data_IF_242570275658
#
_entry.id   IF_242570275658
#
_cell.length_a   1.000
_cell.length_b   1.000
_cell.length_c   1.000
_cell.angle_alpha   90.00
_cell.angle_beta   90.00
_cell.angle_gamma   90.00
#
_symmetry.space_group_name_H-M   'P 1'
#
loop_
_entity.id
_entity.type
_entity.pdbx_description
1 polymer ?
#
# COMPACT_ATOMS: atom_id res chain seq x y z
N UNK A 1 -2.34 -23.32 0.86
CA UNK A 1 -3.52 -22.54 1.70
C UNK A 1 -2.60 -21.34 2.12
N UNK A 2 -2.98 -20.25 2.77
CA UNK A 2 -2.21 -19.40 2.56
C UNK A 2 -2.63 -19.23 4.13
N UNK A 3 -1.09 -19.31 4.94
CA UNK A 3 -1.24 -19.86 6.51
C UNK A 3 -2.32 -18.62 6.70
N UNK A 4 -2.69 -18.44 8.54
CA UNK A 4 -3.35 -18.02 8.88
C UNK A 4 -2.55 -16.57 10.02
N UNK A 5 -2.63 -15.73 9.13
CA UNK A 5 -1.29 -14.63 9.53
C UNK A 5 -2.10 -13.81 10.72
N UNK A 6 -1.32 -13.63 11.92
CA UNK A 6 -2.02 -13.33 12.85
C UNK A 6 -1.82 -11.98 13.12
N UNK A 7 -2.04 -10.71 12.41
CA UNK A 7 -1.72 -9.73 12.39
C UNK A 7 -3.27 -8.78 12.14
N UNK A 8 -3.47 -7.95 13.18
CA UNK A 8 -4.94 -7.18 13.29
C UNK A 8 -5.28 -6.58 11.87
N UNK A 9 -5.82 -5.82 11.81
CA UNK A 9 -6.19 -5.17 10.69
C UNK A 9 -5.26 -3.63 10.83
N UNK A 10 -5.36 -3.05 11.82
CA UNK A 10 -4.21 -2.23 12.14
C UNK A 10 -3.02 -2.27 11.92
N UNK A 11 -2.49 -2.96 11.65
CA UNK A 11 -1.04 -3.56 11.43
C UNK A 11 -0.65 -3.64 9.92
N UNK A 12 -2.09 -4.21 9.28
CA UNK A 12 -1.74 -4.62 8.17
C UNK A 12 -2.32 -3.29 7.30
N UNK A 13 -2.57 -2.48 7.44
CA UNK A 13 -3.18 -1.27 7.40
C UNK A 13 -2.34 0.16 7.65
N UNK A 14 -1.26 -0.07 8.76
CA UNK A 14 0.15 0.88 8.84
C UNK A 14 1.13 0.02 8.15
N UNK A 15 1.32 -1.06 8.37
CA UNK A 15 2.55 -1.54 7.19
C UNK A 15 2.13 -1.55 5.62
N UNK A 16 1.21 -1.30 5.14
CA UNK A 16 0.65 -0.95 3.59
C UNK A 16 0.74 1.06 3.84
N UNK A 17 0.55 1.59 4.76
CA UNK A 17 1.05 2.90 4.39
C UNK A 17 1.94 3.12 4.40
N UNK A 18 3.37 2.39 5.50
CA UNK A 18 4.85 2.73 5.59
C UNK A 18 5.49 2.30 3.77
N UNK A 19 4.83 1.06 3.41
CA UNK A 19 5.13 0.20 2.28
C UNK A 19 5.03 1.83 1.29
N UNK A 20 4.09 2.45 0.94
CA UNK A 20 3.45 2.91 0.31
C UNK A 20 4.57 4.44 0.39
N UNK A 21 4.60 4.89 1.91
CA UNK A 21 5.99 5.98 1.67
C UNK A 21 6.69 5.67 1.68
N UNK A 22 7.88 4.38 1.78
CA UNK A 22 9.34 3.76 1.40
C UNK A 22 9.11 3.99 0.06
N UNK A 23 7.82 3.27 -0.58
CA UNK A 23 8.11 3.10 -2.51
C UNK A 23 8.37 4.09 -3.22
N UNK A 24 7.54 5.21 -2.63
CA UNK A 24 7.28 6.69 -3.44
C UNK A 24 8.46 7.07 -2.86
N UNK A 25 8.77 7.20 -1.49
CA UNK A 25 10.15 8.09 -1.57
C UNK A 25 11.42 7.48 -1.94
N UNK A 26 11.40 6.47 -2.14
CA UNK A 26 12.84 5.97 -3.02
C UNK A 26 12.87 6.14 -4.30
N UNK A 27 11.58 5.97 -4.96
CA UNK A 27 11.84 6.29 -6.76
C UNK A 27 11.58 7.74 -6.85
N UNK A 28 11.05 8.42 -5.56
CA UNK A 28 11.38 9.79 -6.20
C UNK A 28 12.46 10.33 -5.61
N UNK A 29 13.07 10.10 -4.70
CA UNK A 29 14.43 10.39 -4.51
C UNK A 29 15.26 10.09 -5.41
N UNK A 30 15.11 8.82 -6.45
CA UNK A 30 16.13 8.11 -7.32
C UNK A 30 15.96 9.11 -8.60
N UNK A 31 14.77 9.36 -9.04
CA UNK A 31 14.21 10.57 -9.77
C UNK A 31 14.94 11.85 -9.84
N UNK A 32 14.58 12.57 -8.18
CA UNK A 32 15.42 13.68 -8.03
C UNK A 32 17.03 13.31 -8.31
N UNK A 33 17.43 12.96 -7.87
CA UNK A 33 19.11 12.80 -7.99
C UNK A 33 19.21 12.85 -9.40
N UNK A 34 18.66 12.00 -10.37
CA UNK A 34 18.85 11.92 -11.86
C UNK A 34 17.94 12.99 -12.45
N UNK A 35 17.03 13.81 -12.23
CA UNK A 35 16.64 15.09 -12.16
C UNK A 35 17.71 15.83 -12.35
N UNK A 36 18.49 15.81 -10.94
CA UNK A 36 19.32 17.18 -11.43
C UNK A 36 20.43 16.89 -12.35
N UNK A 37 20.71 15.73 -12.42
CA UNK A 37 22.12 14.90 -13.16
C UNK A 37 21.97 15.15 -14.75
N UNK A 38 20.46 14.91 -15.36
CA UNK A 38 20.64 14.72 -17.09
C UNK A 38 19.42 15.73 -17.68
N UNK A 39 19.41 16.61 -16.84
CA UNK A 39 18.73 17.46 -17.78
C UNK A 39 17.21 17.99 -17.74
N UNK A 40 16.32 18.76 -16.97
CA UNK A 40 15.23 18.74 -17.49
C UNK A 40 13.57 18.60 -17.06
N UNK A 41 13.74 16.70 -17.93
CA UNK A 41 12.68 16.39 -18.29
C UNK A 41 11.91 15.85 -17.05
N UNK A 42 10.88 16.69 -16.53
CA UNK A 42 10.22 15.72 -15.49
C UNK A 42 9.28 14.95 -15.59
N UNK A 43 8.93 14.45 -16.32
CA UNK A 43 7.89 13.59 -17.17
C UNK A 43 8.89 11.89 -16.34
N UNK A 44 9.37 11.50 -16.64
CA UNK A 44 10.27 10.54 -15.58
C UNK A 44 9.68 10.53 -14.62
N UNK A 45 9.74 11.31 -13.36
CA UNK A 45 9.14 11.71 -11.68
C UNK A 45 7.09 11.25 -12.01
N UNK A 46 6.62 11.76 -13.03
CA UNK A 46 5.20 11.38 -12.84
C UNK A 46 4.91 10.06 -13.11
N UNK A 47 5.74 9.37 -13.99
CA UNK A 47 6.05 8.27 -14.40
C UNK A 47 6.43 7.27 -13.07
N UNK A 48 7.20 7.00 -13.01
CA UNK A 48 8.04 6.50 -11.55
C UNK A 48 7.33 6.53 -10.36
N UNK A 49 6.34 7.67 -10.06
CA UNK A 49 5.56 8.07 -9.08
C UNK A 49 4.13 7.23 -9.63
N UNK A 50 4.26 7.40 -10.71
CA UNK A 50 2.70 6.73 -10.75
C UNK A 50 2.62 4.98 -11.13
N UNK A 51 3.41 4.16 -11.58
CA UNK A 51 4.42 3.03 -11.09
C UNK A 51 4.02 2.14 -9.66
N UNK A 52 4.94 3.21 -8.93
CA UNK A 52 5.14 3.05 -7.61
C UNK A 52 4.16 2.98 -6.91
N UNK A 53 3.06 4.34 -6.71
CA UNK A 53 2.34 4.09 -6.15
C UNK A 53 0.58 3.07 -6.68
N UNK A 54 0.95 2.87 -7.60
CA UNK A 54 0.35 1.39 -8.17
C UNK A 54 0.30 0.27 -7.48
N UNK A 55 1.93 -0.42 -7.65
CA UNK A 55 2.03 -1.57 -6.82
C UNK A 55 2.17 -1.33 -5.64
N UNK A 56 2.26 -0.45 -5.09
CA UNK A 56 2.11 -0.38 -3.73
C UNK A 56 0.09 -0.76 -2.97
N UNK A 57 -0.36 -0.31 -4.28
CA UNK A 57 -2.02 0.07 -3.62
C UNK A 57 -2.04 -2.12 -4.10
N UNK A 58 -1.85 -2.42 -5.18
CA UNK A 58 -2.42 -3.44 -5.22
C UNK A 58 -2.03 -4.28 -4.66
N UNK A 59 -0.82 -4.37 -3.72
CA UNK A 59 -0.16 -5.73 -2.76
C UNK A 59 -1.21 -5.22 -1.48
N UNK A 60 -1.33 -4.13 -1.01
CA UNK A 60 -2.13 -3.59 0.03
C UNK A 60 -3.47 -3.91 0.04
N UNK A 61 -3.77 -4.07 -1.41
CA UNK A 61 -5.28 -4.42 -1.87
C UNK A 61 -5.65 -6.12 -1.30
N UNK A 62 -4.60 -6.58 -1.68
CA UNK A 62 -4.18 -8.30 -1.53
C UNK A 62 -4.56 -8.57 -0.71
N UNK A 63 -3.29 -7.97 0.09
CA UNK A 63 -3.28 -7.90 1.80
C UNK A 63 -4.99 -8.13 2.52
N UNK A 64 -5.23 -6.89 2.23
CA UNK A 64 -6.53 -6.23 2.96
C UNK A 64 -7.56 -7.04 2.78
N UNK A 65 -8.23 -7.53 1.37
CA UNK A 65 -9.00 -8.45 0.99
C UNK A 65 -9.05 -9.74 1.60
N UNK A 66 -7.57 -10.70 1.55
CA UNK A 66 -7.02 -11.76 1.92
C UNK A 66 -7.83 -11.38 3.69
N UNK A 67 -7.43 -10.52 4.66
CA UNK A 67 -7.78 -10.53 5.60
C UNK A 67 -9.29 -10.60 5.80
N UNK A 68 -10.02 -9.58 5.19
CA UNK A 68 -11.22 -9.40 5.67
C UNK A 68 -12.21 -10.19 5.18
N UNK A 69 -12.54 -10.79 4.12
CA UNK A 69 -12.80 -12.13 3.92
C UNK A 69 -12.07 -13.65 4.70
N UNK A 70 -11.10 -13.04 5.19
CA UNK A 70 -11.03 -14.55 6.05
C UNK A 70 -11.70 -14.56 7.64
N UNK A 71 -12.34 -13.18 8.20
CA UNK A 71 -12.79 -12.58 9.53
C UNK A 71 -14.52 -13.34 8.98
N UNK A 72 -14.89 -13.75 9.81
CA UNK A 72 -16.47 -14.06 10.42
C UNK A 72 -17.13 -13.07 10.38
N UNK A 73 -18.39 -12.59 9.86
CA UNK A 73 -18.96 -11.65 9.88
C UNK A 73 -19.72 -11.70 11.55
N UNK A 74 -18.96 -10.80 11.60
CA UNK A 74 -20.01 -10.42 13.56
C UNK A 74 -20.97 -9.71 12.90
N UNK A 75 -22.13 -11.20 13.81
CA UNK A 75 -23.79 -10.95 13.87
C UNK A 75 -23.76 -10.00 15.21
N UNK A 76 -24.35 -8.59 14.37
CA UNK A 76 -24.69 -7.52 14.71
C UNK A 76 -26.01 -8.12 15.28
N UNK A 77 -25.76 -8.02 16.75
CA UNK A 77 -26.95 -8.14 17.70
C UNK A 77 -27.59 -6.92 17.87
N UNK A 78 -28.61 -6.68 17.57
CA UNK A 78 -29.75 -5.54 17.98
C UNK A 78 -30.34 -5.90 19.16
N UNK A 79 -29.95 -5.57 20.33
CA UNK A 79 -30.25 -5.37 21.52
C UNK A 79 -31.68 -4.54 21.63
N UNK A 80 -32.96 -5.12 21.23
CA UNK A 80 -33.91 -4.45 21.36
C UNK A 80 -34.25 -4.51 22.86
N UNK A 81 -33.84 -3.38 23.52
CA UNK A 81 -34.57 -3.00 24.77
C UNK A 81 -34.91 -1.77 25.07
#
# INVERSE_FOLDING_TARGET
MPKPDKRDFEERYSACFLDFGVKTGLLIGSMMGSFFLHGYKKWPMFIGGGLGIGMAYQNCENSLNTFLLSMDPKACVIKLV
#
